data_IF_955129053106
#
_entry.id   IF_955129053106
#
_cell.length_a   1.000
_cell.length_b   1.000
_cell.length_c   1.000
_cell.angle_alpha   90.00
_cell.angle_beta   90.00
_cell.angle_gamma   90.00
#
_symmetry.space_group_name_H-M   'P 1'
#
loop_
_entity.id
_entity.type
_entity.pdbx_description
1 polymer ?
#
# COMPACT_ATOMS: atom_id res chain seq x y z
N UNK A 1 4.03 -7.68 21.20
CA UNK A 1 4.85 -7.13 20.26
C UNK A 1 4.77 -6.77 19.00
N UNK A 2 4.63 -5.17 18.57
CA UNK A 2 3.92 -5.06 17.60
C UNK A 2 4.61 -5.50 15.82
N UNK A 3 4.27 -5.99 14.99
CA UNK A 3 5.02 -6.03 13.68
C UNK A 3 5.20 -4.74 12.74
N UNK A 4 6.04 -4.15 12.70
CA UNK A 4 6.14 -2.72 11.80
C UNK A 4 5.17 -3.37 10.63
N UNK A 5 4.87 -2.15 9.78
CA UNK A 5 3.94 -2.28 8.65
C UNK A 5 4.24 -0.67 8.04
N UNK A 6 3.50 -0.54 6.94
CA UNK A 6 3.93 0.54 5.82
C UNK A 6 2.29 0.93 5.72
N UNK A 7 1.96 2.11 5.87
CA UNK A 7 0.44 2.38 5.43
C UNK A 7 1.04 3.16 4.40
N UNK A 8 0.34 2.56 3.21
CA UNK A 8 0.02 3.22 1.89
C UNK A 8 -1.18 3.56 1.66
N UNK A 9 -1.48 5.33 1.60
CA UNK A 9 -2.50 6.05 0.89
C UNK A 9 -3.08 5.87 -0.65
N UNK A 10 -3.54 5.70 -0.74
CA UNK A 10 -4.09 5.89 -2.52
C UNK A 10 -5.63 5.85 -2.93
N UNK A 11 -5.72 6.88 -4.10
CA UNK A 11 -6.42 6.73 -4.32
C UNK A 11 -7.28 6.14 -5.55
N UNK A 12 -8.64 5.37 -4.96
CA UNK A 12 -9.33 5.03 -6.28
C UNK A 12 -10.17 5.42 -6.86
N UNK A 13 -10.03 5.75 -8.10
CA UNK A 13 -11.27 7.02 -8.78
C UNK A 13 -11.43 7.91 -8.08
N UNK A 14 -12.46 7.83 -7.62
CA UNK A 14 -12.55 9.78 -6.68
C UNK A 14 -11.99 9.51 -5.35
N UNK A 15 -12.43 8.33 -4.71
CA UNK A 15 -12.36 7.98 -3.34
C UNK A 15 -10.75 7.64 -3.06
N UNK A 16 -10.56 8.02 -1.40
CA UNK A 16 -9.20 7.94 -1.10
C UNK A 16 -9.43 6.84 -0.22
N UNK A 17 -8.22 5.86 -0.09
CA UNK A 17 -8.09 4.72 0.82
C UNK A 17 -6.83 4.52 1.67
N UNK A 18 -7.29 3.14 2.28
CA UNK A 18 -5.15 3.11 2.35
C UNK A 18 -5.00 1.25 2.44
N UNK A 19 -3.78 1.33 2.14
CA UNK A 19 -3.62 -0.56 2.36
C UNK A 19 -2.07 -0.36 3.16
N UNK A 20 -2.31 -1.47 4.02
CA UNK A 20 -1.29 -1.63 5.55
C UNK A 20 -0.64 -2.60 5.18
N UNK A 21 0.68 -2.98 4.54
CA UNK A 21 1.41 -3.53 4.25
C UNK A 21 2.57 -3.85 5.40
N UNK A 22 2.54 -6.05 5.73
CA UNK A 22 3.61 -5.44 6.94
C UNK A 22 4.66 -5.99 6.60
N UNK A 23 5.93 -6.29 7.38
CA UNK A 23 7.14 -6.25 6.43
C UNK A 23 7.22 -7.37 6.39
N UNK A 24 6.51 -8.48 7.12
CA UNK A 24 6.85 -9.85 6.94
C UNK A 24 6.06 -10.63 5.84
N UNK A 25 5.69 -9.91 4.52
CA UNK A 25 5.11 -9.76 3.82
C UNK A 25 5.77 -9.68 2.92
N UNK A 26 6.82 -8.99 2.99
CA UNK A 26 7.76 -8.52 1.90
C UNK A 26 9.59 -9.01 2.26
N UNK A 27 10.26 -9.68 1.10
CA UNK A 27 11.16 -10.20 1.46
C UNK A 27 12.41 -9.47 1.49
N UNK A 28 11.54 -7.62 1.35
CA UNK A 28 12.80 -6.85 1.61
C UNK A 28 11.57 -5.49 2.13
N UNK A 29 12.01 -5.32 3.27
CA UNK A 29 11.11 -4.41 4.23
C UNK A 29 11.59 -2.73 3.96
N UNK A 30 11.63 -2.93 2.28
CA UNK A 30 11.46 -1.14 1.87
C UNK A 30 9.84 -0.43 1.60
N UNK A 31 10.12 0.85 1.82
CA UNK A 31 9.00 1.62 1.24
C UNK A 31 8.82 1.75 -0.04
N UNK A 32 9.60 1.34 -1.09
CA UNK A 32 9.46 1.13 -2.47
C UNK A 32 8.50 -0.45 -2.71
N UNK A 33 9.47 -1.43 -1.93
CA UNK A 33 8.29 -2.65 -2.23
C UNK A 33 6.97 -2.50 -1.65
N UNK A 34 6.55 -1.66 -0.48
CA UNK A 34 5.00 -1.51 0.26
C UNK A 34 4.49 -0.66 -0.77
N UNK A 35 5.11 0.39 -1.57
CA UNK A 35 4.10 1.19 -2.14
C UNK A 35 3.62 0.27 -3.56
N UNK A 36 4.18 -0.57 -3.98
CA UNK A 36 4.20 -1.37 -5.27
C UNK A 36 3.75 -2.24 -4.95
N UNK A 37 3.66 -3.12 -3.57
CA UNK A 37 2.46 -4.41 -3.81
C UNK A 37 0.70 -3.83 -3.31
N UNK A 38 1.11 -2.37 -2.51
CA UNK A 38 -0.86 -1.53 -2.25
C UNK A 38 -0.79 -1.38 -3.98
N UNK A 39 -0.28 -1.11 -4.57
CA UNK A 39 -0.83 -0.67 -6.21
C UNK A 39 -1.20 -1.61 -6.70
N UNK A 40 -0.33 -3.15 -6.48
CA UNK A 40 -0.96 -3.79 -7.24
C UNK A 40 -1.96 -4.76 -6.57
N UNK A 41 -2.25 -4.51 -5.43
CA UNK A 41 -3.28 -5.07 -4.77
C UNK A 41 -4.42 -4.46 -4.80
N UNK A 42 -4.07 -3.07 -5.23
CA UNK A 42 -5.23 -2.00 -5.47
C UNK A 42 -5.82 -1.61 -6.91
N UNK A 43 -4.97 -2.12 -7.71
CA UNK A 43 -5.42 -2.65 -8.77
C UNK A 43 -6.16 -4.13 -8.94
N UNK A 44 -5.66 -5.29 -8.90
CA UNK A 44 -6.28 -6.33 -8.42
C UNK A 44 -8.15 -6.46 -8.02
N UNK A 45 -7.75 -5.63 -7.47
CA UNK A 45 -9.56 -5.43 -6.49
C UNK A 45 -10.55 -4.65 -7.71
N UNK A 46 -9.54 -3.35 -8.27
CA UNK A 46 -10.37 -2.15 -8.75
C UNK A 46 -9.68 -2.30 -10.38
N UNK A 47 -9.55 -3.42 -11.08
CA UNK A 47 -8.99 -3.32 -12.49
C UNK A 47 -9.63 -2.37 -13.22
N UNK A 48 -10.65 -1.74 -13.43
CA UNK A 48 -10.85 -0.68 -14.29
C UNK A 48 -10.89 1.08 -13.63
N UNK A 49 -10.47 1.06 -12.49
CA UNK A 49 -10.52 2.52 -11.95
C UNK A 49 -8.99 2.88 -11.99
N UNK A 50 -9.28 3.96 -11.90
CA UNK A 50 -7.88 4.80 -11.88
C UNK A 50 -7.29 4.85 -10.41
N UNK A 51 -6.10 4.03 -10.25
CA UNK A 51 -5.42 4.02 -8.88
C UNK A 51 -3.69 4.98 -8.96
N UNK A 52 -3.93 5.81 -7.55
CA UNK A 52 -3.08 7.11 -7.59
C UNK A 52 -2.61 7.12 -6.32
N UNK A 53 -1.11 7.16 -6.18
CA UNK A 53 -0.57 6.89 -5.08
C UNK A 53 -0.22 8.16 -4.21
N UNK A 54 -0.75 8.34 -3.19
CA UNK A 54 -0.70 9.55 -1.92
C UNK A 54 -0.15 9.61 -1.57
N UNK A 55 0.56 8.60 -0.22
CA UNK A 55 1.40 9.08 0.37
C UNK A 55 2.26 7.31 1.39
N UNK A 56 3.24 7.27 2.06
CA UNK A 56 3.60 6.08 2.48
C UNK A 56 4.02 6.57 4.04
N UNK A 57 3.55 5.44 5.14
CA UNK A 57 4.01 6.00 6.27
C UNK A 57 4.31 4.67 7.29
N UNK A 58 5.39 4.68 8.01
CA UNK A 58 5.86 3.76 8.53
C UNK A 58 5.54 3.29 9.70
N UNK A 59 4.97 2.33 10.57
CA UNK A 59 4.41 2.40 11.50
C UNK A 59 5.03 1.28 12.17
N UNK A 60 5.86 1.55 13.64
CA UNK A 60 6.45 0.42 14.28
C UNK A 60 5.60 -0.31 15.88
#
# INVERSE_FOLDING_TARGET
>A
MNIPYWQVGIKIGAESGQVNVHSDALPDASWEYAIEHAMDTARSVHPTEKIEFLYVKEYN
#
